data_IF_262454585631
#
_entry.id   IF_262454585631
#
_cell.length_a   1.000
_cell.length_b   1.000
_cell.length_c   1.000
_cell.angle_alpha   90.00
_cell.angle_beta   90.00
_cell.angle_gamma   90.00
#
_symmetry.space_group_name_H-M   'P 1'
#
loop_
_entity.id
_entity.type
_entity.pdbx_description
1 polymer ?
#
# COMPACT_ATOMS: atom_id res chain seq x y z
N UNK A 1 4.60 -20.67 -15.31
CA UNK A 1 3.36 -20.35 -13.39
C UNK A 1 3.94 -19.00 -13.18
N UNK A 2 2.59 -18.73 -12.55
CA UNK A 2 2.57 -17.43 -12.19
C UNK A 2 3.28 -17.16 -10.83
N UNK A 3 3.79 -15.86 -11.10
CA UNK A 3 4.86 -15.14 -9.89
C UNK A 3 3.84 -14.83 -8.89
N UNK A 4 4.71 -15.32 -7.69
CA UNK A 4 3.80 -15.00 -6.36
C UNK A 4 3.73 -13.32 -6.21
N UNK A 5 2.24 -12.79 -5.95
CA UNK A 5 2.32 -11.30 -5.38
C UNK A 5 2.92 -10.69 -4.13
N UNK A 6 3.55 -9.85 -4.47
CA UNK A 6 4.35 -9.40 -3.54
C UNK A 6 3.94 -8.17 -2.79
N UNK A 7 3.99 -7.78 -1.44
CA UNK A 7 3.01 -6.42 -0.84
C UNK A 7 4.30 -5.28 0.19
N UNK A 8 4.42 -4.66 0.05
CA UNK A 8 5.30 -3.67 1.07
C UNK A 8 4.33 -3.23 1.92
N UNK A 9 4.47 -3.71 3.16
CA UNK A 9 3.22 -2.97 4.14
C UNK A 9 4.58 -2.18 4.96
N UNK A 10 3.62 -0.97 5.22
CA UNK A 10 4.10 0.00 6.15
C UNK A 10 3.46 0.40 7.14
N UNK A 11 3.75 -0.06 7.92
CA UNK A 11 2.79 0.42 9.69
C UNK A 11 4.29 -0.20 10.77
N UNK A 12 4.24 0.93 11.62
CA UNK A 12 4.62 0.53 12.47
C UNK A 12 4.40 0.15 14.16
N UNK A 13 2.85 -0.06 14.02
CA UNK A 13 1.94 -0.72 15.21
C UNK A 13 2.28 -2.23 15.05
N UNK A 14 3.04 -3.24 15.51
CA UNK A 14 3.61 -3.89 15.25
C UNK A 14 2.50 -5.02 15.32
N UNK A 15 1.30 -5.15 16.18
CA UNK A 15 -0.08 -5.92 16.04
C UNK A 15 -0.68 -5.76 14.75
N UNK A 16 -0.58 -4.42 14.10
CA UNK A 16 -1.62 -4.47 12.95
C UNK A 16 -0.94 -4.82 11.95
N UNK A 17 0.25 -4.36 11.88
CA UNK A 17 0.89 -5.03 10.90
C UNK A 17 1.36 -6.75 10.97
N UNK A 18 1.28 -7.60 11.92
CA UNK A 18 0.87 -8.69 11.82
C UNK A 18 -0.35 -9.15 11.54
N UNK A 19 -1.63 -8.77 11.47
CA UNK A 19 -2.42 -8.88 10.98
C UNK A 19 -3.05 -8.86 9.79
N UNK A 20 -2.30 -7.44 9.23
CA UNK A 20 -2.13 -7.90 7.77
C UNK A 20 -1.34 -8.60 7.21
N UNK A 21 -0.07 -8.98 7.68
CA UNK A 21 0.41 -9.64 7.13
C UNK A 21 -0.31 -11.13 7.36
N UNK A 22 -1.15 -11.16 8.32
CA UNK A 22 -1.65 -12.77 7.94
C UNK A 22 -2.85 -13.11 7.30
N UNK A 23 -3.47 -11.75 6.73
CA UNK A 23 -4.69 -11.75 6.05
C UNK A 23 -3.49 -12.10 4.53
N UNK A 24 -3.19 -11.23 4.20
CA UNK A 24 -2.40 -11.24 2.98
C UNK A 24 -1.98 -12.59 2.58
N UNK A 25 -1.18 -13.32 3.89
CA UNK A 25 -0.49 -14.51 3.69
C UNK A 25 -1.59 -15.47 3.25
N UNK A 26 -2.45 -15.55 4.00
CA UNK A 26 -4.24 -16.17 3.46
C UNK A 26 -4.03 -16.02 2.26
N UNK A 27 -4.14 -14.81 1.52
CA UNK A 27 -4.71 -14.82 0.39
C UNK A 27 -3.83 -15.21 -1.17
N UNK A 28 -2.43 -15.65 -0.69
CA UNK A 28 -1.36 -15.82 -1.40
C UNK A 28 -0.47 -14.76 -1.63
N UNK A 29 -0.49 -14.14 -0.99
CA UNK A 29 1.02 -13.46 -0.86
C UNK A 29 2.01 -13.04 -0.06
N UNK A 30 2.95 -12.47 -0.76
CA UNK A 30 4.58 -12.69 -0.25
C UNK A 30 4.46 -10.94 0.57
N UNK A 31 5.12 -10.70 1.67
CA UNK A 31 4.67 -9.37 2.38
C UNK A 31 6.45 -9.36 3.03
N UNK A 32 6.37 -8.08 2.99
CA UNK A 32 7.38 -7.43 3.46
C UNK A 32 7.03 -6.08 4.71
N UNK A 33 7.89 -6.08 5.51
CA UNK A 33 7.38 -4.65 6.32
C UNK A 33 8.01 -3.64 6.65
N UNK A 34 7.85 -2.72 6.25
CA UNK A 34 8.92 -1.24 6.87
C UNK A 34 7.85 -0.54 8.02
N UNK A 35 8.76 -0.65 8.87
CA UNK A 35 8.22 0.20 9.99
C UNK A 35 8.24 1.46 10.28
N UNK A 36 9.16 2.34 9.48
CA UNK A 36 8.89 3.68 9.15
C UNK A 36 8.90 4.04 7.30
N UNK A 37 8.95 5.43 7.19
CA UNK A 37 8.34 5.91 5.79
C UNK A 37 10.42 6.06 5.21
N UNK A 38 11.49 6.17 6.24
CA UNK A 38 12.28 5.87 5.39
C UNK A 38 13.08 4.99 5.15
N UNK A 39 12.69 3.88 6.10
CA UNK A 39 12.86 2.07 5.37
C UNK A 39 11.82 1.75 4.28
N UNK A 40 10.29 2.27 4.02
CA UNK A 40 9.65 2.09 2.99
C UNK A 40 10.30 2.43 1.85
N UNK A 41 10.91 3.68 1.73
CA UNK A 41 11.73 4.05 0.47
C UNK A 41 12.55 3.65 0.53
N UNK A 42 13.62 3.32 1.20
CA UNK A 42 14.92 2.10 0.85
C UNK A 42 14.30 0.99 -0.12
N UNK A 43 12.90 0.19 0.55
CA UNK A 43 12.30 -1.40 0.44
C UNK A 43 11.91 -1.06 -0.84
N UNK A 44 11.20 -0.22 -1.08
CA UNK A 44 10.36 0.25 -2.18
C UNK A 44 10.97 0.24 -3.38
N UNK A 45 12.18 1.32 -3.44
CA UNK A 45 13.68 1.43 -4.43
C UNK A 45 14.26 0.28 -5.09
N UNK A 46 13.92 -0.64 -4.04
CA UNK A 46 15.42 -2.13 -4.12
C UNK A 46 14.68 -3.42 -4.29
N UNK A 47 13.35 -2.96 -4.09
CA UNK A 47 12.28 -4.54 -4.38
C UNK A 47 11.04 -3.75 -5.87
N UNK A 48 10.48 -5.36 -6.23
CA UNK A 48 9.30 -5.01 -6.83
C UNK A 48 8.26 -5.73 -6.29
N UNK A 49 7.73 -4.43 -5.97
CA UNK A 49 6.14 -4.68 -5.25
C UNK A 49 5.21 -4.17 -6.30
N UNK A 50 4.17 -5.29 -5.83
CA UNK A 50 2.84 -5.04 -6.84
C UNK A 50 1.96 -4.31 -6.26
N UNK A 51 1.89 -3.91 -4.75
CA UNK A 51 1.32 -3.03 -4.15
C UNK A 51 2.03 -2.50 -2.89
N UNK A 52 1.35 -0.92 -2.40
CA UNK A 52 1.92 -1.02 -0.94
C UNK A 52 0.60 -0.53 -0.09
N UNK A 53 0.95 -1.14 1.08
CA UNK A 53 -0.09 -0.30 2.16
C UNK A 53 0.59 0.42 3.02
N UNK A 54 -0.41 1.68 3.51
CA UNK A 54 0.65 2.80 4.11
C UNK A 54 -0.06 3.14 4.68
N UNK A 55 0.27 3.23 6.23
CA UNK A 55 -0.18 4.29 7.42
C UNK A 55 -0.28 6.06 7.37
N UNK A 56 -1.00 6.33 7.36
CA UNK A 56 -0.70 7.80 7.63
C UNK A 56 0.09 8.71 8.72
N UNK A 57 0.08 8.26 10.08
CA UNK A 57 0.88 8.34 11.49
C UNK A 57 1.74 7.43 11.12
N UNK A 58 3.09 7.50 11.04
CA UNK A 58 4.82 7.41 10.74
C UNK A 58 5.46 7.66 11.94
N UNK A 59 5.95 7.10 12.79
CA UNK A 59 7.26 7.57 13.64
C UNK A 59 8.20 8.59 12.38
N UNK A 60 8.29 8.70 11.79
CA UNK A 60 9.43 10.09 11.02
C UNK A 60 8.92 10.47 10.41
N UNK A 61 7.34 10.55 10.05
CA UNK A 61 7.08 11.51 9.24
C UNK A 61 5.23 11.58 8.76
N UNK A 62 5.14 11.91 7.54
CA UNK A 62 3.33 11.69 7.48
C UNK A 62 3.23 10.59 6.27
N UNK A 63 2.08 9.92 6.08
CA UNK A 63 1.92 9.04 4.99
C UNK A 63 1.91 9.69 3.97
N UNK A 64 0.69 10.64 3.87
CA UNK A 64 0.59 11.12 2.63
C UNK A 64 1.68 12.15 1.96
N UNK A 65 2.82 12.46 2.73
CA UNK A 65 3.93 12.68 1.65
C UNK A 65 4.53 11.83 1.84
N UNK A 66 5.24 10.50 2.29
CA UNK A 66 5.34 9.96 1.64
C UNK A 66 4.61 8.79 0.32
N UNK A 67 3.43 9.00 0.40
CA UNK A 67 2.89 8.61 -0.67
C UNK A 67 3.16 9.66 -2.02
N UNK A 68 3.08 10.78 -2.06
CA UNK A 68 3.41 11.84 -3.04
C UNK A 68 4.74 11.46 -3.27
N UNK A 69 5.68 11.32 -2.18
CA UNK A 69 7.14 11.05 -2.87
C UNK A 69 7.61 9.71 -3.67
N UNK A 70 6.76 8.97 -3.00
CA UNK A 70 6.49 7.22 -3.69
C UNK A 70 6.22 7.90 -5.16
N UNK A 71 5.62 8.45 -5.36
CA UNK A 71 4.62 8.42 -6.91
C UNK A 71 5.45 9.11 -7.60
N UNK A 72 5.96 10.37 -6.95
CA UNK A 72 7.65 10.86 -8.28
C UNK A 72 8.61 10.11 -8.59
N UNK A 73 7.96 8.79 -8.21
CA UNK A 73 9.74 7.73 -8.41
C UNK A 73 9.44 6.88 -10.07
N UNK A 74 9.66 7.07 -10.95
CA UNK A 74 8.94 6.51 -12.18
C UNK A 74 8.48 4.76 -11.97
N UNK A 75 10.26 4.15 -11.29
CA UNK A 75 9.41 2.90 -10.81
C UNK A 75 8.93 2.77 -10.48
N UNK A 76 8.08 3.84 -9.56
CA UNK A 76 7.44 3.35 -8.54
C UNK A 76 5.38 3.89 -8.39
N UNK A 77 5.37 4.96 -9.76
CA UNK A 77 4.37 5.88 -9.65
C UNK A 77 3.00 4.61 -10.56
N UNK A 78 3.42 3.57 -10.84
CA UNK A 78 2.10 2.63 -11.25
C UNK A 78 2.05 1.69 -10.35
N UNK A 79 2.58 1.36 -9.49
CA UNK A 79 2.41 0.52 -8.15
C UNK A 79 1.11 1.33 -7.26
N UNK A 80 0.31 0.77 -6.73
CA UNK A 80 -0.95 1.28 -6.53
C UNK A 80 -0.43 1.60 -4.76
N UNK A 81 -1.07 2.29 -4.32
CA UNK A 81 -0.76 2.60 -2.79
C UNK A 81 -2.25 2.45 -2.15
N UNK A 82 -2.28 2.30 -0.75
CA UNK A 82 -3.79 1.99 0.08
C UNK A 82 -3.52 2.67 0.79
N UNK A 83 -3.77 3.38 1.75
CA UNK A 83 -3.50 3.75 2.64
C UNK A 83 -4.68 2.78 3.47
N UNK A 84 -4.06 2.84 4.81
CA UNK A 84 -4.41 1.48 6.14
C UNK A 84 -4.49 2.25 7.51
N UNK A 85 -5.11 2.94 7.88
CA UNK A 85 -5.22 4.31 9.05
C UNK A 85 -6.57 3.97 10.08
N UNK A 86 -6.10 4.61 11.29
CA UNK A 86 -7.05 5.22 11.55
C UNK A 86 -7.86 6.07 11.65
N UNK A 87 -7.15 6.91 10.77
CA UNK A 87 -7.97 7.95 10.57
C UNK A 87 -9.05 8.04 9.71
N UNK A 88 -9.95 8.77 10.21
CA UNK A 88 -11.55 8.15 9.34
C UNK A 88 -12.38 9.61 8.86
N UNK A 89 -11.93 10.83 9.28
CA UNK A 89 -12.62 12.02 8.40
C UNK A 89 -12.44 11.99 7.43
N UNK A 90 -13.40 12.70 6.80
CA UNK A 90 -13.58 12.65 5.01
C UNK A 90 -12.28 13.71 4.38
N UNK A 91 -12.20 14.54 4.92
CA UNK A 91 -11.14 15.50 4.46
C UNK A 91 -9.15 14.51 4.66
N UNK A 92 -9.62 13.51 5.23
CA UNK A 92 -8.00 12.43 5.04
C UNK A 92 -8.00 11.64 4.10
N UNK A 93 -9.74 11.43 4.21
CA UNK A 93 -9.77 10.55 2.88
C UNK A 93 -9.90 10.93 1.74
N UNK A 94 -9.74 12.34 1.38
CA UNK A 94 -9.87 13.06 0.46
C UNK A 94 -8.51 13.21 -0.18
N UNK A 95 -7.67 13.64 1.21
CA UNK A 95 -5.99 13.77 1.17
C UNK A 95 -5.49 12.95 0.21
N UNK A 96 -5.82 11.69 0.82
CA UNK A 96 -5.47 10.23 0.19
C UNK A 96 -5.83 10.23 -1.03
N UNK A 97 -6.22 10.26 -1.46
CA UNK A 97 -6.54 10.32 -2.89
C UNK A 97 -5.94 11.08 -3.60
N UNK A 98 -6.37 12.17 -3.27
CA UNK A 98 -5.75 13.59 -4.00
C UNK A 98 -4.05 13.08 -4.17
N UNK A 99 -3.70 12.52 -3.60
CA UNK A 99 -1.54 12.50 -3.61
C UNK A 99 -1.46 11.37 -4.25
N UNK A 100 -2.64 10.42 -5.03
CA UNK A 100 -2.41 9.44 -6.03
C UNK A 100 -2.65 8.16 -5.12
N UNK A 101 -3.49 8.03 -3.89
CA UNK A 101 -3.42 6.51 -3.43
C UNK A 101 -4.70 6.05 -4.56
N UNK A 102 -4.74 4.32 -4.62
CA UNK A 102 -5.90 4.12 -5.27
C UNK A 102 -6.74 3.54 -4.47
N UNK A 103 -7.11 3.76 -2.94
CA UNK A 103 -7.83 3.52 -1.82
C UNK A 103 -7.32 3.96 -0.48
N UNK A 104 -8.18 3.78 0.45
CA UNK A 104 -8.15 4.38 1.97
C UNK A 104 -9.20 3.91 2.56
N UNK A 105 -8.55 2.66 3.57
CA UNK A 105 -9.07 1.55 4.46
C UNK A 105 -9.10 2.41 5.48
N UNK A 106 -9.81 2.50 6.09
CA UNK A 106 -10.24 3.11 7.73
C UNK A 106 -9.97 1.44 8.80
N UNK A 107 -9.17 1.72 9.76
CA UNK A 107 -9.40 0.74 10.76
C UNK A 107 -10.11 0.88 12.10
N UNK A 108 -10.86 -0.02 12.42
CA UNK A 108 -10.79 -1.64 12.10
C UNK A 108 -11.30 -1.21 10.98
N UNK A 109 -11.08 -2.40 10.22
CA UNK A 109 -11.57 -3.13 8.95
C UNK A 109 -12.06 -4.70 9.10
N UNK A 110 -13.41 -5.30 8.27
CA UNK A 110 -13.09 -6.40 7.75
C UNK A 110 -12.10 -7.54 7.16
N UNK A 111 -11.94 -7.81 7.47
CA UNK A 111 -10.54 -9.14 7.24
C UNK A 111 -10.76 -9.32 5.86
N UNK A 112 -12.37 -10.04 5.27
CA UNK A 112 -12.60 -10.43 4.11
C UNK A 112 -12.35 -8.85 2.99
N UNK A 113 -13.14 -8.33 3.83
CA UNK A 113 -13.01 -6.89 2.57
C UNK A 113 -12.02 -5.92 2.52
N UNK A 114 -11.41 -6.21 3.18
CA UNK A 114 -9.95 -5.45 3.48
C UNK A 114 -9.03 -6.40 2.46
N UNK A 115 -8.93 -7.71 2.40
CA UNK A 115 -7.92 -8.73 1.23
C UNK A 115 -8.91 -9.02 0.25
N UNK A 116 -10.05 -8.61 0.14
CA UNK A 116 -10.90 -8.54 -1.23
C UNK A 116 -10.49 -7.47 -2.08
N UNK A 117 -10.59 -5.95 -1.22
CA UNK A 117 -10.02 -4.96 -1.77
C UNK A 117 -8.56 -4.88 -2.47
N UNK A 118 -7.67 -5.30 -1.74
CA UNK A 118 -6.29 -5.02 -1.80
C UNK A 118 -6.19 -6.03 -3.26
N UNK A 119 -6.33 -6.90 -3.34
CA UNK A 119 -6.52 -8.30 -4.35
C UNK A 119 -7.29 -7.49 -5.73
N UNK A 120 -8.13 -6.73 -5.23
CA UNK A 120 -8.70 -6.19 -6.57
C UNK A 120 -7.63 -4.69 -7.02
N UNK A 121 -7.64 -4.03 -6.42
CA UNK A 121 -6.43 -2.97 -6.48
C UNK A 121 -5.41 -3.58 -7.56
N UNK A 122 -4.41 -4.68 -7.09
CA UNK A 122 -3.68 -5.13 -7.87
C UNK A 122 -4.06 -6.09 -9.34
N UNK A 123 -5.05 -6.56 -9.33
CA UNK A 123 -5.82 -6.98 -10.57
C UNK A 123 -5.95 -5.78 -11.45
N UNK A 124 -6.47 -4.73 -11.11
CA UNK A 124 -6.45 -3.52 -11.86
C UNK A 124 -5.07 -3.09 -12.58
N UNK A 125 -4.30 -3.01 -11.97
CA UNK A 125 -2.81 -2.47 -11.64
C UNK A 125 -2.24 -2.76 -13.01
N UNK A 126 -2.40 -3.98 -13.08
CA UNK A 126 -1.90 -5.57 -13.62
C UNK A 126 -2.57 -5.28 -15.16
N UNK A 127 -3.86 -4.79 -15.53
CA UNK A 127 -4.45 -4.88 -16.35
C UNK A 127 -4.16 -3.34 -17.08
N UNK A 128 -4.26 -2.36 -16.32
CA UNK A 128 -3.40 -1.39 -16.91
C UNK A 128 -2.31 -0.95 -17.70
N UNK A 129 -1.72 -2.10 -16.64
CA UNK A 129 -0.29 -1.54 -17.11
C UNK A 129 -0.28 -3.10 -18.41
N UNK A 130 -0.74 -3.80 -18.86
CA UNK A 130 -0.87 -4.73 -20.00
C UNK A 130 -1.42 -3.92 -21.10
N UNK A 131 -1.80 -2.82 -21.27
CA UNK A 131 -2.10 -1.71 -22.34
C UNK A 131 -1.45 -0.87 -22.60
N UNK A 132 -1.15 0.57 -21.38
CA UNK A 132 -0.15 1.62 -21.87
C UNK A 132 -0.03 1.88 -20.39
N UNK A 133 1.68 2.42 -20.42
CA UNK A 133 1.92 2.74 -19.19
C UNK A 133 3.01 4.09 -19.47
N UNK A 134 2.28 4.48 -18.89
CA UNK A 134 3.04 6.36 -19.08
C UNK A 134 2.88 7.09 -17.79
N UNK A 135 4.18 7.09 -17.17
CA UNK A 135 4.18 7.84 -15.88
C UNK A 135 4.65 9.42 -16.01
#
# INVERSE_FOLDING_TARGET
>A
MAEKIKLLIVEDDTPVALMIVFLLTRAGCETEVATTGKKAIQMAEAGDFDLITLDVDLPDGNGFNLCSRLKENSRLCDTPIVFVTGRSCLEDQQHGLDVGAADYITKPFAAMDFSSRILSHIKAAQTENAHVHVC
#
